data_IF_164815483219
#
_entry.id   IF_164815483219
#
_cell.length_a   1.000
_cell.length_b   1.000
_cell.length_c   1.000
_cell.angle_alpha   90.00
_cell.angle_beta   90.00
_cell.angle_gamma   90.00
#
_symmetry.space_group_name_H-M   'P 1'
#
loop_
_entity.id
_entity.type
_entity.pdbx_description
1 polymer ?
#
# COMPACT_ATOMS: atom_id res chain seq x y z
N UNK A 1 20.42 -39.79 47.62
CA UNK A 1 21.24 -39.94 46.57
C UNK A 1 20.45 -39.68 45.32
N UNK A 2 20.31 -38.62 44.82
CA UNK A 2 19.87 -38.38 43.11
C UNK A 2 18.97 -39.09 42.82
N UNK A 3 17.26 -39.28 42.70
CA UNK A 3 16.47 -39.89 41.68
C UNK A 3 15.77 -38.28 41.03
N UNK A 4 16.86 -37.19 41.15
CA UNK A 4 15.81 -36.04 40.16
C UNK A 4 15.69 -36.92 38.64
N UNK A 5 15.02 -36.20 37.48
CA UNK A 5 14.91 -36.20 36.46
C UNK A 5 13.96 -37.83 36.08
N UNK A 6 12.80 -37.80 36.00
CA UNK A 6 11.87 -38.97 35.19
C UNK A 6 10.68 -37.93 35.49
N UNK A 7 10.44 -36.63 35.17
CA UNK A 7 8.98 -36.58 35.08
C UNK A 7 9.22 -34.93 33.63
N UNK A 8 9.62 -35.54 32.74
CA UNK A 8 9.52 -34.00 31.34
C UNK A 8 9.70 -35.06 30.17
N UNK A 9 8.75 -36.09 29.77
CA UNK A 9 8.24 -36.78 28.66
C UNK A 9 7.13 -37.08 28.39
N UNK A 10 6.05 -36.26 28.28
CA UNK A 10 4.50 -35.90 27.80
C UNK A 10 3.80 -35.18 27.99
N UNK A 11 4.21 -34.33 27.50
CA UNK A 11 3.41 -32.91 26.73
C UNK A 11 3.88 -32.50 25.36
N UNK A 12 3.83 -33.53 24.18
CA UNK A 12 4.46 -33.22 22.80
C UNK A 12 3.31 -33.55 22.06
N UNK A 13 2.27 -34.31 22.35
CA UNK A 13 1.36 -34.84 21.93
C UNK A 13 0.42 -33.65 21.13
N UNK A 14 -0.08 -32.17 21.50
CA UNK A 14 -0.72 -31.71 21.02
C UNK A 14 0.03 -29.96 20.11
N UNK A 15 0.70 -30.25 18.99
CA UNK A 15 0.80 -29.18 18.10
C UNK A 15 -0.40 -29.90 16.81
N UNK A 16 -1.53 -28.84 17.01
CA UNK A 16 -2.48 -28.66 16.22
C UNK A 16 -2.00 -27.38 15.51
N UNK A 17 -2.44 -28.01 13.99
CA UNK A 17 -1.99 -27.00 13.20
C UNK A 17 -0.75 -25.71 12.93
N UNK A 18 0.22 -26.90 12.87
CA UNK A 18 1.51 -25.89 12.01
C UNK A 18 1.43 -26.82 10.64
N UNK A 19 0.97 -25.74 9.62
CA UNK A 19 1.36 -26.40 8.34
C UNK A 19 0.70 -26.95 7.48
N UNK A 20 -0.24 -26.60 7.11
CA UNK A 20 -1.33 -26.76 6.16
C UNK A 20 -2.34 -25.46 5.49
N UNK A 21 -1.71 -23.89 5.55
CA UNK A 21 -2.39 -22.99 4.68
C UNK A 21 -1.17 -22.94 3.66
N UNK A 22 -1.72 -23.51 2.54
CA UNK A 22 -1.09 -22.83 1.42
C UNK A 22 -0.94 -21.36 1.38
N UNK A 23 -0.39 -20.68 1.95
CA UNK A 23 -0.52 -18.92 1.65
C UNK A 23 -1.33 -18.70 -0.04
N UNK A 24 -2.64 -18.64 0.10
CA UNK A 24 -3.27 -17.59 -0.65
C UNK A 24 -2.56 -16.81 -1.55
N UNK A 25 -0.80 -16.44 -1.86
CA UNK A 25 -0.91 -15.38 -2.79
C UNK A 25 -1.41 -15.35 -4.05
N UNK A 26 -2.88 -14.62 -3.86
CA UNK A 26 -3.40 -13.98 -4.81
C UNK A 26 -2.18 -12.45 -4.25
N UNK A 27 -1.91 -12.35 -5.60
CA UNK A 27 -0.37 -11.22 -5.61
C UNK A 27 -0.73 -9.58 -5.20
N UNK A 28 -1.13 -9.12 -4.16
CA UNK A 28 -1.63 -8.09 -4.19
C UNK A 28 -1.13 -7.14 -4.63
N UNK A 29 -1.53 -6.62 -5.94
CA UNK A 29 -0.50 -5.99 -7.16
C UNK A 29 -0.43 -4.66 -5.77
N UNK A 30 0.91 -4.68 -5.57
CA UNK A 30 1.33 -3.22 -4.68
C UNK A 30 1.19 -2.39 -5.63
N UNK A 31 0.26 -1.55 -5.24
CA UNK A 31 0.14 -0.15 -5.99
C UNK A 31 1.69 0.36 -6.14
N UNK A 32 2.02 0.85 -7.45
CA UNK A 32 2.93 2.12 -7.75
C UNK A 32 2.94 3.15 -6.50
N UNK A 33 4.29 4.28 -6.30
CA UNK A 33 3.88 5.11 -5.63
C UNK A 33 3.39 6.05 -5.98
N UNK A 34 3.23 6.30 -7.45
CA UNK A 34 2.83 6.97 -8.93
C UNK A 34 1.34 6.68 -8.97
N UNK A 35 1.08 5.33 -8.60
CA UNK A 35 -0.66 5.54 -8.71
C UNK A 35 -1.13 5.86 -7.34
N UNK A 36 -0.82 5.15 -6.73
CA UNK A 36 -1.07 5.45 -5.29
C UNK A 36 -1.03 7.06 -4.78
N UNK A 37 -0.31 8.18 -5.44
CA UNK A 37 -0.57 9.31 -5.32
C UNK A 37 -1.37 9.95 -6.04
N UNK A 38 -1.43 9.22 -7.92
CA UNK A 38 -3.19 9.73 -8.50
C UNK A 38 -4.18 9.45 -7.82
N UNK A 39 -4.28 8.05 -7.41
CA UNK A 39 -5.48 7.74 -6.59
C UNK A 39 -5.34 8.80 -5.78
N UNK A 40 -5.01 9.09 -4.34
CA UNK A 40 -5.20 10.18 -3.72
C UNK A 40 -5.83 11.34 -4.16
N UNK A 41 -5.35 12.09 -5.16
CA UNK A 41 -5.52 13.38 -6.10
C UNK A 41 -6.93 13.26 -6.59
N UNK A 42 -7.15 11.87 -7.06
CA UNK A 42 -8.75 11.35 -7.53
C UNK A 42 -9.57 11.41 -6.88
N UNK A 43 -9.40 11.06 -5.40
CA UNK A 43 -9.83 11.13 -3.83
C UNK A 43 -10.25 12.47 -3.34
N UNK A 44 -9.39 13.60 -3.51
CA UNK A 44 -9.46 15.06 -3.39
C UNK A 44 -10.22 15.66 -4.09
N UNK A 45 -10.32 14.95 -5.36
CA UNK A 45 -10.77 15.98 -6.69
C UNK A 45 -13.15 14.94 -5.67
N UNK A 46 -12.81 13.66 -5.87
CA UNK A 46 -14.20 13.67 -5.58
C UNK A 46 -14.72 13.95 -3.83
N UNK A 47 -14.14 14.81 -3.19
CA UNK A 47 -14.25 15.80 -2.42
C UNK A 47 -14.14 17.04 -2.55
N UNK A 48 -14.26 17.37 -3.44
CA UNK A 48 -14.00 18.73 -3.85
C UNK A 48 -13.00 19.98 -3.75
N UNK A 49 -11.89 19.33 -2.75
CA UNK A 49 -10.47 19.86 -2.28
C UNK A 49 -10.21 20.00 -3.42
N UNK A 50 -10.01 20.76 -4.15
CA UNK A 50 -9.07 20.69 -5.61
C UNK A 50 -7.83 21.33 -5.41
N UNK A 51 -7.44 22.28 -4.30
CA UNK A 51 -6.07 22.42 -3.56
C UNK A 51 -5.48 21.47 -3.38
N UNK A 52 -5.76 20.17 -2.29
CA UNK A 52 -5.10 19.50 -1.93
C UNK A 52 -5.15 17.84 -2.97
N UNK A 53 -5.62 18.27 -4.59
CA UNK A 53 -5.64 18.02 -5.41
C UNK A 53 -4.52 18.20 -6.18
N UNK A 54 -4.27 19.53 -6.28
CA UNK A 54 -2.89 20.08 -7.29
C UNK A 54 -2.17 20.11 -6.38
N UNK A 55 -1.66 20.64 -5.34
CA UNK A 55 -0.29 19.98 -4.59
C UNK A 55 -0.23 18.67 -4.70
N UNK A 56 -1.00 17.91 -4.82
CA UNK A 56 -0.48 16.17 -4.89
C UNK A 56 -0.54 16.00 -6.52
N UNK A 57 -0.77 16.52 -7.11
CA UNK A 57 -0.32 16.41 -8.83
C UNK A 57 1.04 16.77 -9.37
N UNK A 58 1.13 17.92 -8.37
CA UNK A 58 2.12 18.58 -8.77
C UNK A 58 3.39 17.95 -8.38
N UNK A 59 3.25 17.86 -6.56
CA UNK A 59 3.96 16.83 -5.66
C UNK A 59 4.24 15.17 -6.40
N UNK A 60 3.35 15.17 -6.89
CA UNK A 60 3.56 13.52 -8.04
C UNK A 60 4.62 13.64 -9.47
N UNK A 61 4.32 14.77 -9.83
CA UNK A 61 5.16 14.94 -11.22
C UNK A 61 6.31 15.88 -10.64
N UNK A 62 6.98 16.16 -9.98
CA UNK A 62 8.02 16.32 -9.01
C UNK A 62 8.97 15.52 -8.56
N UNK A 63 8.11 14.52 -7.56
CA UNK A 63 8.80 12.59 -7.89
C UNK A 63 8.83 12.02 -8.48
N UNK A 64 7.73 11.99 -9.42
CA UNK A 64 7.79 10.66 -10.19
C UNK A 64 7.79 11.23 -11.56
N UNK A 65 8.77 12.07 -12.49
CA UNK A 65 8.48 12.76 -13.52
C UNK A 65 7.90 11.96 -14.96
N UNK A 66 9.02 10.71 -15.06
CA UNK A 66 9.09 9.61 -16.19
C UNK A 66 7.60 8.16 -15.32
N UNK A 67 6.91 8.54 -14.69
CA UNK A 67 5.80 7.97 -14.29
C UNK A 67 4.47 7.91 -15.13
N UNK A 68 3.56 6.95 -15.87
CA UNK A 68 2.61 7.04 -16.75
C UNK A 68 1.65 8.25 -15.92
N UNK A 69 1.69 8.31 -14.42
CA UNK A 69 0.84 9.20 -13.78
C UNK A 69 1.28 10.52 -13.87
N UNK A 70 2.47 10.91 -13.73
CA UNK A 70 2.98 11.84 -14.35
C UNK A 70 2.43 12.91 -15.63
N UNK A 71 2.07 12.20 -16.32
CA UNK A 71 1.76 12.64 -17.48
C UNK A 71 0.47 12.73 -17.64
N UNK A 72 -0.74 11.72 -17.36
CA UNK A 72 -1.93 12.34 -17.01
C UNK A 72 -2.27 13.54 -15.55
N UNK A 73 -1.31 13.44 -14.74
CA UNK A 73 -1.52 14.58 -14.05
C UNK A 73 -0.79 16.04 -14.69
N UNK A 74 0.30 15.78 -15.29
CA UNK A 74 -0.06 17.00 -16.43
C UNK A 74 -0.74 17.45 -17.35
N UNK A 75 -1.73 16.56 -17.69
CA UNK A 75 -3.16 16.90 -18.43
C UNK A 75 -3.76 16.97 -17.60
N UNK A 76 -3.90 17.14 -16.42
CA UNK A 76 -5.05 17.35 -15.57
C UNK A 76 -4.83 18.82 -15.22
N UNK A 77 -3.78 19.14 -14.88
CA UNK A 77 -3.46 20.59 -14.34
C UNK A 77 -3.91 21.20 -15.38
N UNK A 78 -3.78 20.76 -16.99
CA UNK A 78 -3.52 21.37 -18.07
C UNK A 78 -5.25 21.86 -18.25
N UNK A 79 -5.67 21.63 -17.72
CA UNK A 79 -7.53 20.87 -18.01
C UNK A 79 -7.94 21.96 -17.21
N UNK A 80 -7.32 21.99 -16.12
CA UNK A 80 -8.04 23.12 -14.81
C UNK A 80 -7.60 24.39 -14.91
N UNK A 81 -8.27 25.83 -15.32
CA UNK A 81 -7.35 27.03 -15.59
C UNK A 81 -7.34 27.28 -14.06
N UNK A 82 -5.95 27.80 -13.53
CA UNK A 82 -5.68 27.78 -12.16
C UNK A 82 -6.82 29.35 -12.27
N UNK A 83 -8.02 29.82 -11.67
CA UNK A 83 -8.73 30.50 -11.01
C UNK A 83 -8.33 30.58 -9.43
N UNK A 84 -7.08 31.65 -9.81
CA UNK A 84 -6.55 32.37 -8.62
C UNK A 84 -7.52 33.35 -8.03
#
# INVERSE_FOLDING_TARGET
MKFGWLVALLLASSAPMQCASEPDFEERREETPGEALFGLAEQFKAQGNEQARRETLEYLIAKYPNSRFAEMARSDLAKTPSEQ
#
